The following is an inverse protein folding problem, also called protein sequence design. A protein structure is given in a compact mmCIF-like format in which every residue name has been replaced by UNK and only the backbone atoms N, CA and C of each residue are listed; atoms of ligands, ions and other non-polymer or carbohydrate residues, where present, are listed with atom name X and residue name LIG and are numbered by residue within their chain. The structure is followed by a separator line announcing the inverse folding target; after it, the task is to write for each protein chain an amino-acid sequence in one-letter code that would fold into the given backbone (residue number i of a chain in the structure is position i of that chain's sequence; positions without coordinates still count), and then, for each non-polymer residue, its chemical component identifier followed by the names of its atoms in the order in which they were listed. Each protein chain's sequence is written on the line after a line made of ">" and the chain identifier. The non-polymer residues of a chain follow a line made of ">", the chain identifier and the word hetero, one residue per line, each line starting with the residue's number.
data_IF_438296478733
#
_entry.id   IF_438296478733
#
_cell.length_a   1.000
_cell.length_b   1.000
_cell.length_c   1.000
_cell.angle_alpha   90.00
_cell.angle_beta   90.00
_cell.angle_gamma   90.00
#
_symmetry.space_group_name_H-M   'P 1'
#
loop_
_entity.id
_entity.type
_entity.pdbx_description
1 polymer ?
#
# COMPACT_ATOMS: atom_id res chain seq x y z
N UNK A 1 -9.54 7.37 22.70
CA UNK A 1 -9.43 6.47 22.65
C UNK A 1 -8.72 5.88 21.45
N UNK A 2 -9.19 6.79 20.11
CA UNK A 2 -8.49 5.81 19.15
C UNK A 2 -6.88 5.85 18.94
N UNK A 3 -5.99 6.21 19.89
CA UNK A 3 -4.81 5.92 19.58
C UNK A 3 -3.82 4.83 20.48
N UNK A 4 -4.45 3.94 21.10
CA UNK A 4 -4.28 2.66 21.33
C UNK A 4 -4.27 1.33 21.01
N UNK A 5 -5.55 1.81 20.18
CA UNK A 5 -5.63 0.39 19.13
C UNK A 5 -4.76 0.30 17.88
N UNK A 6 -4.72 1.77 17.81
CA UNK A 6 -3.22 1.85 16.63
C UNK A 6 -1.77 1.14 17.24
N UNK A 7 -1.43 1.16 18.58
CA UNK A 7 -0.05 0.95 19.00
C UNK A 7 -0.22 -0.58 19.07
N UNK A 8 -1.57 -1.17 19.57
CA UNK A 8 -1.44 -3.08 19.82
C UNK A 8 -1.68 -3.21 18.54
N UNK A 9 -2.53 -3.04 17.12
CA UNK A 9 -1.72 -3.41 15.88
C UNK A 9 -0.82 -3.69 15.24
N UNK A 10 0.39 -2.18 15.71
CA UNK A 10 1.93 -2.17 15.12
C UNK A 10 2.36 -2.70 16.10
N UNK A 11 2.44 -3.53 17.12
CA UNK A 11 3.14 -4.50 17.71
C UNK A 11 2.73 -5.80 17.33
N UNK A 12 1.69 -6.00 16.97
CA UNK A 12 0.97 -7.35 16.28
C UNK A 12 1.34 -8.10 14.77
N UNK A 13 1.44 -6.90 13.96
CA UNK A 13 2.48 -7.21 12.89
C UNK A 13 3.76 -6.80 12.67
N UNK A 14 4.38 -6.30 13.37
CA UNK A 14 5.96 -6.77 13.89
C UNK A 14 5.93 -7.76 14.68
N UNK A 15 5.19 -8.32 15.44
CA UNK A 15 5.53 -9.74 16.31
C UNK A 15 5.17 -10.59 15.10
N UNK A 16 4.58 -10.96 14.36
CA UNK A 16 4.26 -11.67 13.17
C UNK A 16 5.28 -11.73 12.16
N UNK A 17 6.00 -11.02 12.37
CA UNK A 17 6.75 -10.97 10.85
C UNK A 17 8.20 -11.23 11.87
N UNK A 18 8.45 -11.21 13.11
CA UNK A 18 9.22 -11.81 14.08
C UNK A 18 9.39 -13.15 13.91
N UNK A 19 8.43 -13.22 14.82
CA UNK A 19 7.48 -14.97 14.05
C UNK A 19 8.06 -15.69 13.71
N UNK A 20 7.86 -14.77 12.25
CA UNK A 20 8.07 -15.90 10.93
C UNK A 20 9.49 -16.26 10.67
N UNK A 21 10.56 -15.07 11.22
CA UNK A 21 11.86 -15.28 11.08
C UNK A 21 12.08 -15.97 12.09
N UNK A 22 11.81 -15.81 13.01
CA UNK A 22 12.25 -16.46 14.46
C UNK A 22 11.84 -18.01 14.09
N UNK A 23 10.85 -18.44 14.02
CA UNK A 23 10.32 -19.85 13.42
C UNK A 23 11.22 -20.33 12.30
N UNK A 24 11.79 -19.60 11.71
CA UNK A 24 12.91 -20.13 10.72
C UNK A 24 14.33 -20.25 11.15
N UNK A 25 14.72 -19.40 11.62
CA UNK A 25 15.52 -19.55 12.52
C UNK A 25 16.07 -20.64 13.68
N UNK A 26 14.47 -21.46 14.71
CA UNK A 26 14.24 -22.00 15.70
C UNK A 26 14.76 -23.42 15.16
N UNK A 27 14.03 -23.80 13.83
CA UNK A 27 13.98 -24.67 12.60
C UNK A 27 15.31 -24.92 12.71
N UNK A 28 15.67 -24.07 12.09
CA UNK A 28 17.33 -24.11 11.79
C UNK A 28 18.58 -24.81 13.06
N UNK A 29 18.10 -23.73 14.07
CA UNK A 29 18.55 -24.65 15.15
C UNK A 29 18.65 -25.57 15.74
N UNK A 30 17.37 -25.85 15.46
CA UNK A 30 16.66 -27.25 15.92
C UNK A 30 17.62 -28.40 15.16
N UNK A 31 17.57 -28.44 13.92
CA UNK A 31 17.94 -29.09 12.49
C UNK A 31 19.71 -29.51 13.08
N UNK A 32 20.02 -28.30 13.55
CA UNK A 32 21.63 -28.53 14.24
C UNK A 32 21.70 -29.11 15.14
N UNK A 33 20.65 -29.21 16.37
CA UNK A 33 20.74 -29.84 17.16
C UNK A 33 20.51 -31.58 17.36
N UNK A 34 20.20 -31.76 16.35
CA UNK A 34 19.57 -33.16 15.81
C UNK A 34 20.77 -33.75 14.80
N UNK A 35 21.60 -32.98 13.39
CA UNK A 35 22.50 -33.11 13.06
C UNK A 35 23.65 -33.37 14.25
N UNK A 36 23.83 -32.64 15.35
CA UNK A 36 24.82 -33.18 16.05
C UNK A 36 24.65 -34.04 17.10
N UNK A 37 23.68 -34.85 17.62
CA UNK A 37 23.13 -35.04 18.75
C UNK A 37 23.12 -36.58 17.85
N UNK A 38 22.76 -37.15 16.65
CA UNK A 38 23.42 -38.10 15.51
C UNK A 38 24.65 -38.22 15.49
N UNK A 39 25.68 -36.94 14.65
CA UNK A 39 26.70 -37.25 14.72
C UNK A 39 27.46 -37.63 16.09
N UNK A 40 27.54 -37.33 17.39
CA UNK A 40 27.59 -37.79 18.54
C UNK A 40 27.65 -39.46 18.92
N UNK A 41 26.22 -39.70 18.51
CA UNK A 41 25.61 -40.92 18.37
C UNK A 41 26.55 -42.21 18.12
N UNK A 42 27.00 -41.37 16.35
CA UNK A 42 27.52 -42.14 15.66
C UNK A 42 28.96 -42.21 16.13
N UNK A 43 29.41 -41.56 16.44
CA UNK A 43 31.10 -41.42 17.03
C UNK A 43 31.19 -42.71 17.49
N UNK A 44 30.32 -43.07 18.40
CA UNK A 44 31.15 -44.14 19.41
C UNK A 44 31.00 -45.58 18.30
N UNK A 45 30.69 -45.99 17.40
CA UNK A 45 30.50 -47.23 16.38
C UNK A 45 31.30 -47.34 15.28
N UNK A 46 32.25 -46.15 15.00
CA UNK A 46 33.08 -45.53 13.47
C UNK A 46 34.43 -45.67 14.10
N UNK A 47 35.40 -46.28 12.54
CA UNK A 47 36.90 -46.16 13.14
C UNK A 47 37.59 -44.56 12.68
N UNK A 48 38.31 -43.96 12.83
CA UNK A 48 39.01 -42.87 13.46
C UNK A 48 38.84 -41.96 12.02
N UNK A 49 39.18 -43.01 10.58
CA UNK A 49 39.02 -42.53 9.29
C UNK A 49 37.50 -41.72 8.86
N UNK A 50 36.70 -42.65 9.34
CA UNK A 50 35.22 -42.49 9.13
C UNK A 50 34.39 -41.26 9.89
N UNK A 51 35.04 -41.15 10.99
CA UNK A 51 34.69 -39.90 12.10
C UNK A 51 35.49 -38.67 11.70
N UNK A 52 36.64 -38.70 10.98
CA UNK A 52 37.41 -37.17 10.28
C UNK A 52 36.39 -37.16 9.28
N UNK A 53 35.91 -37.83 8.28
CA UNK A 53 34.78 -37.31 7.13
C UNK A 53 33.51 -36.99 7.50
N UNK A 54 33.31 -37.73 8.70
CA UNK A 54 31.85 -37.09 9.14
C UNK A 54 32.09 -35.97 9.94
N UNK A 55 33.32 -35.57 10.42
CA UNK A 55 33.13 -34.03 11.56
C UNK A 55 33.59 -32.97 10.40
N UNK A 56 34.08 -33.01 8.79
CA UNK A 56 34.54 -32.21 8.09
C UNK A 56 32.94 -31.67 7.47
N UNK A 57 32.32 -32.99 6.94
CA UNK A 57 31.05 -32.68 6.93
C UNK A 57 29.64 -32.15 7.81
N UNK A 58 29.85 -32.37 9.21
CA UNK A 58 29.16 -31.61 9.86
C UNK A 58 29.90 -30.06 10.06
N UNK A 59 30.94 -29.83 10.05
CA UNK A 59 31.51 -28.55 10.02
C UNK A 59 31.17 -27.54 8.64
N UNK A 60 31.20 -28.25 7.49
CA UNK A 60 30.74 -27.47 6.47
C UNK A 60 29.16 -27.47 6.58
N UNK A 61 28.01 -28.42 7.19
CA UNK A 61 27.05 -27.93 7.24
C UNK A 61 26.79 -26.77 8.85
N UNK A 62 27.50 -26.88 9.74
CA UNK A 62 26.81 -26.21 10.78
C UNK A 62 27.41 -24.68 9.90
N UNK A 63 28.34 -24.33 9.32
CA UNK A 63 29.05 -23.18 8.67
C UNK A 63 27.79 -22.89 7.29
N UNK A 64 26.97 -23.57 7.10
CA UNK A 64 25.90 -22.93 5.86
C UNK A 64 25.26 -22.34 6.85
N UNK A 65 24.41 -23.04 8.03
CA UNK A 65 23.62 -22.83 9.03
C UNK A 65 23.73 -21.42 9.47
N UNK A 66 24.87 -21.13 9.74
CA UNK A 66 25.16 -20.04 10.38
C UNK A 66 24.97 -18.90 9.42
N UNK A 67 25.36 -19.21 8.11
CA UNK A 67 25.51 -18.18 7.03
C UNK A 67 23.97 -17.74 6.63
N UNK A 68 23.62 -18.79 6.10
CA UNK A 68 21.58 -18.79 6.41
C UNK A 68 21.24 -17.73 7.43
N UNK A 69 21.57 -18.55 8.42
CA UNK A 69 20.66 -17.17 10.02
C UNK A 69 21.31 -15.95 9.80
N UNK A 70 22.46 -15.49 9.63
CA UNK A 70 23.05 -14.05 9.09
C UNK A 70 22.32 -13.83 8.25
N UNK A 71 22.47 -14.12 7.08
CA UNK A 71 21.42 -13.86 5.79
C UNK A 71 19.90 -13.92 6.35
N UNK A 72 19.47 -14.37 6.88
CA UNK A 72 17.90 -14.17 7.26
C UNK A 72 18.05 -12.89 8.07
N UNK A 73 18.62 -12.54 9.33
CA UNK A 73 18.44 -11.94 9.94
C UNK A 73 18.82 -10.08 9.61
N UNK A 74 19.33 -10.53 8.11
CA UNK A 74 20.04 -8.97 7.21
C UNK A 74 18.77 -8.65 6.70
N UNK A 75 18.34 -9.86 6.12
CA UNK A 75 17.07 -9.36 5.74
C UNK A 75 15.69 -8.95 5.97
N UNK A 76 15.55 -9.21 7.44
CA UNK A 76 14.50 -9.22 8.18
C UNK A 76 14.98 -7.11 8.62
N UNK A 77 15.76 -7.07 8.42
CA UNK A 77 16.67 -5.34 8.82
C UNK A 77 16.28 -4.56 7.46
N UNK A 78 16.62 -5.42 6.45
CA UNK A 78 16.26 -4.55 4.92
C UNK A 78 14.85 -4.33 4.58
N UNK A 79 14.34 -5.37 5.17
CA UNK A 79 12.45 -4.82 4.99
C UNK A 79 12.08 -4.12 6.19
N UNK A 80 12.44 -4.15 7.07
CA UNK A 80 11.87 -3.17 8.28
C UNK A 80 12.62 -1.62 7.89
N UNK A 81 13.54 -1.68 7.18
CA UNK A 81 13.80 -0.40 6.41
C UNK A 81 13.00 0.05 5.11
N UNK A 82 12.80 -0.93 4.03
CA UNK A 82 11.68 -0.75 3.23
C UNK A 82 10.42 -0.29 3.35
N UNK A 83 9.84 -0.90 4.14
CA UNK A 83 8.44 -1.07 4.81
C UNK A 83 8.55 0.55 5.69
N UNK A 84 9.50 0.94 6.27
CA UNK A 84 9.83 2.32 7.31
C UNK A 84 9.61 2.79 6.42
N UNK A 85 9.72 3.17 5.08
CA UNK A 85 10.48 3.87 4.06
C UNK A 85 8.86 4.30 3.47
N UNK A 86 8.29 3.15 2.74
CA UNK A 86 7.11 2.84 2.20
C UNK A 86 5.74 3.85 3.32
N UNK A 87 5.87 3.52 4.44
CA UNK A 87 4.96 4.31 5.22
C UNK A 87 5.54 5.90 5.11
N UNK A 88 6.44 6.62 5.43
CA UNK A 88 7.01 7.94 5.50
C UNK A 88 6.42 8.08 3.78
N UNK A 89 6.42 7.34 2.82
CA UNK A 89 5.59 8.04 1.21
C UNK A 89 4.41 7.60 1.57
N UNK A 90 3.85 7.00 2.15
CA UNK A 90 2.36 6.83 1.86
C UNK A 90 1.67 8.02 2.77
N UNK A 91 2.57 8.40 4.50
CA UNK A 91 2.08 9.50 4.77
C UNK A 91 2.26 10.68 4.28
N UNK A 92 3.55 11.02 3.26
CA UNK A 92 3.75 12.01 2.54
C UNK A 92 2.96 11.82 1.44
N UNK A 93 2.17 11.08 0.35
CA UNK A 93 1.55 11.10 -0.25
C UNK A 93 -0.09 11.89 0.42
N UNK A 94 -0.37 11.14 1.44
CA UNK A 94 -1.64 11.14 1.91
C UNK A 94 -2.13 13.07 2.45
N UNK A 95 -0.82 13.30 2.46
CA UNK A 95 -0.70 14.83 3.38
C UNK A 95 -0.28 15.83 1.93
N UNK A 96 0.14 15.21 1.14
CA UNK A 96 0.13 16.29 -0.05
C UNK A 96 -1.61 16.07 -1.13
N UNK A 97 -2.14 14.76 -0.78
CA UNK A 97 -3.17 14.61 -1.28
C UNK A 97 -4.03 15.53 -0.83
N UNK A 98 -4.24 15.55 0.37
CA UNK A 98 -4.93 16.50 1.66
C UNK A 98 -4.77 17.77 1.76
N UNK A 99 -4.18 18.56 1.30
CA UNK A 99 -3.19 19.91 1.52
C UNK A 99 -3.71 20.39 -0.08
N UNK A 100 -3.93 19.14 -1.56
CA UNK A 100 -4.25 19.75 -2.94
C UNK A 100 -5.90 19.73 -2.68
N UNK A 101 -6.41 18.47 -2.40
CA UNK A 101 -8.07 18.48 -2.30
C UNK A 101 -8.33 19.44 -1.29
N UNK A 102 -8.13 19.77 -0.70
CA UNK A 102 -8.66 21.66 0.40
C UNK A 102 -8.21 22.46 -0.43
N UNK A 103 -7.37 22.82 -1.75
CA UNK A 103 -7.63 23.80 -2.15
C UNK A 103 -8.41 23.68 -3.04
N UNK A 104 -8.98 22.78 -3.64
CA UNK A 104 -9.54 22.45 -4.59
C UNK A 104 -11.47 22.44 -4.38
N UNK A 105 -11.70 21.56 -3.43
CA UNK A 105 -12.84 20.72 -2.83
C UNK A 105 -13.59 21.90 -2.20
N UNK A 106 -12.96 22.80 -1.22
CA UNK A 106 -13.87 24.25 -0.68
C UNK A 106 -14.72 24.78 -2.27
N UNK A 107 -14.47 24.93 -3.07
CA UNK A 107 -14.99 25.78 -4.36
C UNK A 107 -15.88 24.95 -5.24
N UNK A 108 -15.86 23.89 -5.33
CA UNK A 108 -16.20 22.58 -5.80
C UNK A 108 -17.19 22.53 -5.21
N UNK A 109 -17.42 21.89 -3.75
CA UNK A 109 -18.43 21.74 -3.11
C UNK A 109 -19.49 23.04 -2.89
N UNK A 110 -18.67 24.06 -3.16
CA UNK A 110 -20.15 25.14 -3.36
C UNK A 110 -20.74 25.41 -4.87
N UNK A 111 -20.20 25.03 -5.51
CA UNK A 111 -19.99 24.96 -7.20
C UNK A 111 -21.35 24.16 -7.33
N UNK A 112 -21.09 22.66 -6.82
CA UNK A 112 -22.06 21.51 -6.58
C UNK A 112 -23.16 21.59 -5.82
N UNK A 113 -23.32 22.38 -4.48
CA UNK A 113 -24.45 22.79 -4.17
C UNK A 113 -25.23 23.86 -4.64
N UNK A 114 -24.79 24.94 -5.58
CA UNK A 114 -24.93 25.65 -6.50
C UNK A 114 -25.68 25.04 -7.76
N UNK A 115 -25.30 24.27 -8.41
CA UNK A 115 -25.58 23.50 -9.09
C UNK A 115 -27.02 22.39 -8.90
N UNK A 116 -26.88 22.08 -7.79
CA UNK A 116 -27.96 21.41 -7.20
C UNK A 116 -29.02 22.07 -6.90
N UNK A 117 -29.23 23.10 -6.21
CA UNK A 117 -29.86 23.84 -5.73
C UNK A 117 -30.84 24.43 -6.96
N UNK A 118 -30.01 24.72 -8.37
CA UNK A 118 -30.77 25.32 -9.43
C UNK A 118 -31.81 24.42 -10.36
N UNK A 119 -33.22 24.20 -9.57
CA UNK A 119 -34.09 23.86 -10.43
C UNK A 119 -34.73 24.26 -11.58
N UNK A 120 -35.21 25.56 -11.16
CA UNK A 120 -35.83 25.56 -12.30
C UNK A 120 -34.94 26.63 -13.32
N UNK A 121 -34.14 26.92 -13.08
CA UNK A 121 -32.90 27.89 -13.73
C UNK A 121 -31.94 27.01 -14.50
N UNK A 122 -32.22 26.67 -15.95
CA UNK A 122 -31.74 25.63 -16.77
C UNK A 122 -30.22 26.12 -17.35
N UNK A 123 -30.68 27.59 -17.44
CA UNK A 123 -29.38 28.46 -17.86
C UNK A 123 -28.19 28.48 -16.89
N UNK A 124 -28.85 29.21 -15.89
CA UNK A 124 -27.75 29.18 -14.59
C UNK A 124 -27.11 27.95 -13.90
N UNK A 125 -27.84 26.54 -14.41
CA UNK A 125 -27.60 25.55 -14.16
C UNK A 125 -26.15 25.09 -15.21
N UNK A 126 -26.01 25.45 -16.54
CA UNK A 126 -25.30 25.12 -17.46
C UNK A 126 -23.75 25.98 -16.90
N UNK A 127 -24.21 26.81 -16.49
CA UNK A 127 -23.28 28.33 -16.00
C UNK A 127 -22.28 27.57 -14.95
N UNK A 128 -23.04 26.70 -14.39
CA UNK A 128 -22.21 25.83 -12.93
C UNK A 128 -21.76 24.85 -13.91
N UNK A 129 -22.43 24.14 -14.49
CA UNK A 129 -21.23 22.94 -15.07
C UNK A 129 -19.85 23.24 -15.40
N UNK A 130 -20.04 24.42 -16.82
CA UNK A 130 -19.02 25.16 -17.05
C UNK A 130 -17.78 25.27 -16.25
N UNK A 131 -17.86 26.11 -14.97
CA UNK A 131 -17.70 26.36 -14.05
C UNK A 131 -16.77 25.20 -13.23
N UNK A 132 -17.24 24.26 -12.91
CA UNK A 132 -16.79 22.72 -12.34
C UNK A 132 -16.41 22.44 -13.19
N UNK A 133 -16.77 22.04 -14.55
CA UNK A 133 -15.47 21.58 -15.41
C UNK A 133 -14.15 22.41 -15.10
N UNK A 134 -13.94 23.75 -15.60
CA UNK A 134 -12.75 24.30 -15.26
C UNK A 134 -12.47 23.24 -13.72
N UNK A 135 -12.74 23.41 -12.52
CA UNK A 135 -12.61 23.51 -11.19
C UNK A 135 -11.97 21.95 -11.48
N UNK A 136 -12.52 21.15 -11.72
CA UNK A 136 -12.18 19.91 -11.93
C UNK A 136 -10.90 19.42 -13.45
N UNK A 137 -10.67 20.76 -14.09
CA UNK A 137 -9.74 20.17 -14.81
C UNK A 137 -8.39 20.80 -14.23
N UNK A 138 -8.59 21.89 -13.39
CA UNK A 138 -7.77 22.69 -12.60
C UNK A 138 -6.78 21.56 -11.52
N UNK A 139 -8.17 20.89 -10.89
CA UNK A 139 -7.98 19.92 -10.36
C UNK A 139 -7.41 18.22 -10.91
N UNK A 140 -7.55 18.65 -11.71
CA UNK A 140 -6.92 17.33 -12.53
C UNK A 140 -5.27 17.51 -12.41
N UNK A 141 -4.95 18.72 -13.24
CA UNK A 141 -3.75 19.28 -13.58
C UNK A 141 -2.50 19.62 -12.71
N UNK A 142 -2.95 19.55 -10.99
CA UNK A 142 -2.78 19.74 -10.31
C UNK A 142 -2.26 18.02 -9.43
N UNK A 143 -3.17 17.09 -9.76
CA UNK A 143 -2.74 16.30 -9.04
C UNK A 143 -2.08 15.21 -9.97
N UNK A 144 -2.42 15.46 -11.16
CA UNK A 144 -1.22 14.34 -12.29
C UNK A 144 0.25 14.49 -11.70
N UNK A 145 0.35 15.99 -11.71
CA UNK A 145 1.44 16.24 -11.60
C UNK A 145 2.52 15.52 -10.16
N UNK A 146 1.94 15.41 -9.16
CA UNK A 146 2.32 14.91 -7.79
C UNK A 146 3.56 13.85 -8.20
N UNK A 147 4.22 13.60 -7.22
CA UNK A 147 5.40 13.09 -7.37
C UNK A 147 4.80 11.23 -6.57
N UNK A 148 4.73 10.29 -7.58
CA UNK A 148 3.95 9.22 -6.82
C UNK A 148 5.06 8.01 -6.85
N UNK A 149 5.35 7.08 -5.88
CA UNK A 149 6.06 6.41 -5.33
C UNK A 149 5.02 4.97 -6.44
N UNK A 150 6.22 4.50 -6.85
CA UNK A 150 5.58 2.73 -7.56
C UNK A 150 3.93 2.35 -7.10
N UNK A 151 4.62 1.86 -5.85
CA UNK A 151 3.55 1.04 -4.87
C UNK A 151 2.10 1.99 -5.00
N UNK A 152 2.41 3.25 -5.17
CA UNK A 152 1.23 4.01 -5.13
C UNK A 152 0.11 4.40 -6.23
N UNK A 153 0.63 3.86 -7.44
CA UNK A 153 0.78 4.73 -8.73
C UNK A 153 -0.92 3.85 -9.30
N UNK A 154 -1.25 2.99 -8.82
CA UNK A 154 -3.04 2.16 -9.23
C UNK A 154 -3.83 3.20 -8.40
N UNK A 155 -3.49 3.23 -7.06
CA UNK A 155 -4.18 4.52 -6.16
C UNK A 155 -4.27 5.65 -6.96
N UNK A 156 -2.99 6.18 -7.07
CA UNK A 156 -3.16 7.10 -8.07
C UNK A 156 -3.74 6.88 -9.45
N UNK A 157 -4.16 6.42 -10.10
CA UNK A 157 -4.38 6.21 -11.32
C UNK A 157 -6.24 6.42 -11.17
N UNK A 158 -6.83 5.51 -10.06
CA UNK A 158 -7.89 5.49 -9.94
C UNK A 158 -8.74 7.09 -9.72
N UNK A 159 -7.82 7.95 -8.65
CA UNK A 159 -8.15 9.15 -8.36
C UNK A 159 -8.21 10.04 -9.91
N UNK A 160 -7.05 9.81 -10.28
CA UNK A 160 -6.66 10.36 -11.76
C UNK A 160 -8.48 10.27 -12.70
N UNK A 161 -8.64 8.76 -12.94
CA UNK A 161 -9.77 8.57 -13.34
C UNK A 161 -11.48 8.88 -12.89
N UNK A 162 -11.55 9.03 -11.52
CA UNK A 162 -12.64 10.00 -10.72
C UNK A 162 -12.34 11.18 -11.72
N UNK A 163 -11.40 12.06 -11.60
CA UNK A 163 -11.46 13.30 -11.83
C UNK A 163 -11.82 13.78 -13.21
N UNK A 164 -11.49 12.44 -14.27
CA UNK A 164 -11.50 12.84 -15.92
C UNK A 164 -12.80 12.71 -15.81
N UNK A 165 -13.45 12.15 -15.25
CA UNK A 165 -14.85 11.40 -15.68
C UNK A 165 -15.49 12.90 -14.83
N UNK A 166 -15.63 13.37 -13.36
CA UNK A 166 -16.22 14.36 -13.11
C UNK A 166 -15.66 15.62 -14.13
N UNK A 167 -15.10 15.86 -14.50
CA UNK A 167 -14.86 16.48 -15.89
C UNK A 167 -15.55 16.19 -16.88
N UNK A 168 -15.31 15.25 -17.04
CA UNK A 168 -16.51 14.92 -18.64
C UNK A 168 -17.82 15.22 -18.52
N UNK A 169 -18.14 14.22 -17.02
CA UNK A 169 -19.93 14.39 -16.89
C UNK A 169 -20.30 16.37 -16.84
N UNK A 170 -19.15 17.58 -16.15
CA UNK A 170 -19.22 18.40 -16.40
C UNK A 170 -19.88 19.21 -17.98
N UNK A 171 -18.78 18.96 -18.45
CA UNK A 171 -18.54 18.90 -19.91
C UNK A 171 -19.78 18.50 -20.94
N UNK A 172 -20.30 17.48 -20.64
CA UNK A 172 -20.85 16.78 -21.41
C UNK A 172 -22.71 17.17 -21.08
N UNK A 173 -23.02 17.64 -19.77
CA UNK A 173 -24.02 18.46 -18.96
C UNK A 173 -23.65 19.65 -20.03
N UNK A 174 -23.11 20.90 -19.35
CA UNK A 174 -23.11 21.89 -20.43
C UNK A 174 -23.25 21.88 -22.07
N UNK A 175 -22.73 20.74 -22.48
CA UNK A 175 -23.01 20.31 -24.23
C UNK A 175 -24.45 19.63 -24.13
N UNK A 176 -25.13 19.01 -23.18
CA UNK A 176 -26.42 18.89 -23.69
C UNK A 176 -26.43 17.07 -24.21
N UNK A 177 -25.16 16.51 -23.83
CA UNK A 177 -25.17 15.26 -23.84
C UNK A 177 -26.58 14.48 -23.29
N UNK A 178 -26.53 13.24 -23.98
CA UNK A 178 -27.60 12.58 -23.51
C UNK A 178 -27.56 11.90 -22.12
N UNK A 179 -28.99 11.98 -21.89
CA UNK A 179 -28.46 11.77 -19.58
C UNK A 179 -28.14 10.23 -19.73
N UNK A 180 -28.48 9.40 -20.74
CA UNK A 180 -28.24 7.77 -20.76
C UNK A 180 -26.28 8.26 -20.59
N UNK A 181 -25.80 8.57 -21.40
CA UNK A 181 -24.53 9.06 -21.22
C UNK A 181 -23.84 9.81 -20.19
N UNK A 182 -24.21 10.58 -19.27
CA UNK A 182 -24.52 11.48 -17.98
C UNK A 182 -24.26 10.18 -17.06
N UNK A 183 -25.40 9.79 -17.11
CA UNK A 183 -25.53 8.56 -16.07
C UNK A 183 -24.77 7.45 -15.59
N UNK A 184 -23.94 7.05 -16.89
CA UNK A 184 -22.99 6.09 -17.19
C UNK A 184 -21.45 7.17 -16.33
N UNK A 185 -21.12 8.40 -17.27
CA UNK A 185 -20.23 8.66 -16.40
C UNK A 185 -20.14 9.40 -15.31
N UNK A 186 -21.07 9.74 -14.38
CA UNK A 186 -21.34 9.37 -13.05
C UNK A 186 -21.18 7.77 -12.65
N UNK A 187 -21.59 6.94 -12.91
CA UNK A 187 -21.42 5.68 -12.11
C UNK A 187 -20.06 5.18 -12.64
N UNK A 188 -19.16 5.58 -13.66
CA UNK A 188 -17.61 5.47 -13.91
C UNK A 188 -17.19 6.29 -12.87
N UNK A 189 -16.98 7.10 -12.54
CA UNK A 189 -16.60 8.24 -11.47
C UNK A 189 -16.82 7.53 -10.23
N UNK A 190 -18.09 7.09 -9.58
CA UNK A 190 -18.11 7.14 -8.38
C UNK A 190 -17.47 5.59 -8.30
N UNK A 191 -17.55 4.99 -9.01
CA UNK A 191 -16.56 3.65 -9.29
C UNK A 191 -15.05 3.98 -8.72
N UNK A 192 -14.25 4.63 -9.66
CA UNK A 192 -13.17 4.75 -9.90
C UNK A 192 -12.69 5.26 -8.61
N UNK A 193 -13.64 6.38 -7.70
CA UNK A 193 -13.15 6.96 -6.28
C UNK A 193 -13.41 6.12 -5.13
N UNK A 194 -14.42 4.79 -5.62
CA UNK A 194 -14.34 3.71 -4.25
C UNK A 194 -13.25 3.14 -4.85
N UNK A 195 -12.95 2.76 -5.52
CA UNK A 195 -11.44 1.86 -5.77
C UNK A 195 -10.74 2.89 -5.01
N UNK A 196 -10.33 4.11 -5.47
CA UNK A 196 -8.99 4.79 -5.10
C UNK A 196 -9.15 4.58 -3.56
N UNK A 197 -10.89 4.55 -2.82
CA UNK A 197 -10.15 5.15 -1.10
C UNK A 197 -10.21 3.27 -0.65
N UNK A 198 -10.82 2.48 -1.78
CA UNK A 198 -10.56 1.13 -1.38
C UNK A 198 -8.96 0.79 -1.31
N UNK A 199 -8.63 1.19 -2.16
CA UNK A 199 -7.32 0.51 -2.50
C UNK A 199 -5.84 1.63 -1.36
N UNK A 200 -6.24 2.50 -1.07
CA UNK A 200 -5.92 3.73 0.07
C UNK A 200 -5.81 2.71 1.29
N UNK A 201 -6.78 2.18 1.97
CA UNK A 201 -7.14 1.82 3.39
C UNK A 201 -6.31 0.22 2.82
N UNK A 202 -6.72 -0.49 1.96
CA UNK A 202 -5.73 -1.72 1.22
C UNK A 202 -4.21 -1.55 1.66
N UNK A 203 -4.01 -0.39 0.96
CA UNK A 203 -2.47 -0.25 1.30
C UNK A 203 -2.27 0.15 2.51
N UNK A 204 -2.81 0.95 3.15
CA UNK A 204 -2.75 1.58 4.76
C UNK A 204 -2.93 0.16 5.61
N UNK A 205 -3.39 -0.67 5.53
CA UNK A 205 -3.70 -1.81 6.27
C UNK A 205 -2.45 -3.15 5.81
N UNK A 206 -2.06 -3.16 4.74
CA UNK A 206 -1.06 -3.82 4.35
C UNK A 206 0.18 -3.34 4.98
N UNK A 207 0.42 -1.90 5.05
CA UNK A 207 1.86 -1.89 5.33
C UNK A 207 2.02 -1.61 7.21
N UNK A 208 0.48 -1.07 7.74
CA UNK A 208 0.61 -1.35 9.24
C UNK A 208 0.11 -2.85 9.43
N UNK A 209 -0.14 -4.19 9.16
CA UNK A 209 0.14 -4.80 9.17
C UNK A 209 2.01 -5.55 9.60
N UNK A 210 2.33 -4.83 8.70
CA UNK A 210 3.56 -4.90 8.11
C UNK A 210 4.73 -3.96 9.44
N UNK A 211 4.63 -2.53 9.78
CA UNK A 211 4.90 -2.52 10.86
C UNK A 211 4.91 -2.91 12.44
#
# INVERSE_FOLDING_TARGET
>A
MKRMAKTYFRDFGYKMIRLKYFIIIVVALFLEIVTLTLYLLKMQNMLAFELFNLAILYGAISGIIVVLSIGILVLMKVDRKKDRQNITMLLSFQNKYRSLAHAYLNKIDYLLLRFDSERDNFDAKIEYAVLLEEKYDSYLKAFSKMDIPLFLKYTHSCELEHLVKEKEFYKGFSSLLEADTLKKLSKESEASHNNFLRELNNIEKSLKLII
#
